data_IF_182403054037
#
_entry.id   IF_182403054037
#
_cell.length_a   1.000
_cell.length_b   1.000
_cell.length_c   1.000
_cell.angle_alpha   90.00
_cell.angle_beta   90.00
_cell.angle_gamma   90.00
#
_symmetry.space_group_name_H-M   'P 1'
#
loop_
_entity.id
_entity.type
_entity.pdbx_description
1 polymer ?
#
# COMPACT_ATOMS: atom_id res chain seq x y z
N UNK A 1 -15.94 -22.68 -5.22
CA UNK A 1 -15.87 -21.60 -4.36
C UNK A 1 -16.72 -21.02 -4.36
N UNK A 2 -17.79 -20.94 -3.56
CA UNK A 2 -19.08 -19.72 -3.78
C UNK A 2 -19.28 -18.63 -2.86
N UNK A 3 -18.25 -18.48 -1.88
CA UNK A 3 -17.93 -17.10 -1.26
C UNK A 3 -19.16 -17.18 -0.24
N UNK A 4 -19.46 -17.87 0.57
CA UNK A 4 -20.57 -18.18 1.38
C UNK A 4 -20.77 -17.07 2.27
N UNK A 5 -21.99 -16.83 3.13
CA UNK A 5 -22.10 -16.13 4.57
C UNK A 5 -21.34 -16.75 5.54
N UNK A 6 -20.34 -16.08 5.69
CA UNK A 6 -19.20 -16.39 6.39
C UNK A 6 -17.51 -15.88 6.30
N UNK A 7 -16.77 -16.05 7.13
CA UNK A 7 -15.06 -16.18 6.95
C UNK A 7 -14.64 -17.09 6.45
N UNK A 8 -14.70 -17.76 5.37
CA UNK A 8 -14.12 -19.08 5.13
C UNK A 8 -12.78 -18.58 4.58
N UNK A 9 -12.01 -19.94 5.11
CA UNK A 9 -10.65 -20.18 4.33
C UNK A 9 -10.22 -21.19 3.32
N UNK A 10 -10.23 -21.34 2.47
CA UNK A 10 -9.56 -22.07 0.89
C UNK A 10 -8.21 -21.97 0.86
N UNK A 11 -7.88 -23.22 0.78
CA UNK A 11 -6.98 -23.69 0.30
C UNK A 11 -6.47 -24.10 -1.47
N UNK A 12 -5.33 -23.38 -2.01
CA UNK A 12 -5.77 -24.38 -3.16
C UNK A 12 -4.48 -24.75 -3.65
N UNK A 13 -3.48 -25.93 -4.21
CA UNK A 13 -2.76 -26.63 -4.51
C UNK A 13 -1.91 -25.91 -6.00
N UNK A 14 -0.90 -26.74 -6.14
CA UNK A 14 -0.12 -26.27 -6.96
C UNK A 14 -0.60 -27.15 -8.51
N UNK A 15 -2.22 -28.19 -8.72
CA UNK A 15 -2.59 -28.62 -9.67
C UNK A 15 -4.24 -27.45 -9.55
N UNK A 16 -4.57 -26.81 -9.00
CA UNK A 16 -5.83 -26.24 -8.72
C UNK A 16 -6.63 -26.77 -7.83
N UNK A 17 -6.33 -27.51 -7.20
CA UNK A 17 -7.75 -28.47 -6.09
C UNK A 17 -7.71 -27.39 -5.04
N UNK A 18 -8.74 -27.75 -4.88
CA UNK A 18 -8.76 -26.77 -3.43
C UNK A 18 -8.92 -28.11 -2.34
N UNK A 19 -8.10 -27.37 -1.50
CA UNK A 19 -7.46 -29.03 -0.50
C UNK A 19 -7.67 -28.89 0.71
N UNK A 20 -8.34 -27.75 1.22
CA UNK A 20 -8.91 -27.79 2.65
C UNK A 20 -10.09 -26.27 2.26
N UNK A 21 -11.09 -26.36 3.62
CA UNK A 21 -12.23 -25.37 3.65
C UNK A 21 -12.26 -25.53 4.94
N UNK A 22 -12.25 -24.06 6.12
CA UNK A 22 -12.45 -24.45 7.12
C UNK A 22 -13.38 -23.15 7.22
N UNK A 23 -14.89 -24.33 7.57
CA UNK A 23 -15.81 -23.68 8.01
C UNK A 23 -16.11 -23.22 9.55
N UNK A 24 -16.80 -22.20 9.99
CA UNK A 24 -16.69 -21.13 11.04
C UNK A 24 -17.34 -22.51 12.24
N UNK A 25 -18.00 -23.59 11.39
CA UNK A 25 -18.21 -24.58 12.98
C UNK A 25 -17.17 -24.94 14.23
N UNK A 26 -15.77 -24.31 13.74
CA UNK A 26 -15.12 -24.21 15.20
C UNK A 26 -14.33 -25.66 15.27
N UNK A 27 -13.90 -26.24 13.85
CA UNK A 27 -12.53 -27.39 14.24
C UNK A 27 -11.73 -27.90 13.49
N UNK A 28 -11.18 -27.20 12.92
CA UNK A 28 -10.10 -27.28 12.35
C UNK A 28 -8.65 -26.50 12.51
N UNK A 29 -8.08 -27.11 13.55
CA UNK A 29 -6.66 -26.74 13.83
C UNK A 29 -5.84 -27.58 13.02
N UNK A 30 -5.08 -26.92 11.78
CA UNK A 30 -3.65 -27.52 11.66
C UNK A 30 -2.46 -26.43 11.44
N UNK A 31 -1.64 -26.28 12.86
CA UNK A 31 -0.37 -25.71 12.55
C UNK A 31 0.15 -26.08 11.01
N UNK A 32 0.41 -25.36 9.74
CA UNK A 32 1.43 -25.33 8.84
C UNK A 32 2.69 -25.05 9.66
N UNK A 33 3.49 -25.96 9.47
CA UNK A 33 5.45 -26.56 10.42
C UNK A 33 5.47 -24.87 10.40
N UNK A 34 5.83 -24.45 11.60
CA UNK A 34 6.35 -23.16 11.85
C UNK A 34 7.99 -23.11 11.15
N UNK A 35 8.21 -23.74 9.82
CA UNK A 35 9.70 -24.33 9.27
C UNK A 35 9.91 -23.47 8.46
N UNK A 36 8.33 -22.84 7.05
CA UNK A 36 8.78 -22.13 6.30
C UNK A 36 8.09 -20.16 6.73
N UNK A 37 7.74 -20.46 7.79
CA UNK A 37 7.35 -18.57 8.29
C UNK A 37 8.36 -18.47 9.36
N UNK A 38 10.15 -18.92 9.24
CA UNK A 38 10.84 -18.37 9.74
C UNK A 38 11.40 -17.90 9.25
N UNK A 39 11.35 -15.92 9.89
CA UNK A 39 12.63 -14.93 10.37
C UNK A 39 13.07 -16.32 11.35
N UNK A 40 14.11 -15.91 10.60
CA UNK A 40 15.34 -16.16 11.09
C UNK A 40 15.56 -15.50 12.50
N UNK A 41 15.26 -15.77 13.74
CA UNK A 41 15.67 -15.34 15.06
C UNK A 41 17.43 -15.65 15.61
N UNK A 42 18.17 -14.65 15.53
CA UNK A 42 19.49 -15.38 15.93
C UNK A 42 19.02 -15.40 17.59
N UNK A 43 18.98 -16.75 17.93
CA UNK A 43 18.91 -17.37 19.12
C UNK A 43 19.51 -16.46 20.43
N UNK A 44 18.24 -15.79 21.39
CA UNK A 44 18.11 -16.25 22.68
C UNK A 44 17.35 -15.75 23.52
N UNK A 45 16.42 -16.69 24.15
CA UNK A 45 15.65 -16.94 25.10
C UNK A 45 16.10 -15.91 26.35
N UNK A 46 15.29 -14.92 26.58
CA UNK A 46 14.87 -15.03 28.16
C UNK A 46 13.94 -14.48 28.45
N UNK A 47 12.79 -15.04 29.13
CA UNK A 47 11.72 -14.71 29.90
C UNK A 47 11.75 -13.80 30.51
N UNK A 48 10.66 -13.36 31.17
CA UNK A 48 10.08 -11.78 32.28
C UNK A 48 10.74 -10.56 31.66
N UNK A 49 9.74 -9.79 31.74
CA UNK A 49 9.26 -8.42 31.93
C UNK A 49 9.90 -7.60 30.68
N UNK A 50 8.42 -7.51 30.03
CA UNK A 50 8.58 -6.03 29.20
C UNK A 50 9.24 -4.68 29.84
N UNK A 51 10.01 -4.36 28.81
CA UNK A 51 10.13 -2.68 28.82
C UNK A 51 9.37 -2.42 27.86
N UNK A 52 8.63 -1.19 28.61
CA UNK A 52 8.19 0.03 27.40
C UNK A 52 8.63 0.44 26.63
N UNK A 53 7.76 0.03 25.25
CA UNK A 53 8.62 1.47 24.57
C UNK A 53 9.64 1.38 22.99
N UNK A 54 8.83 0.18 22.02
CA UNK A 54 9.12 0.12 20.49
C UNK A 54 8.09 -0.82 20.25
N UNK A 55 7.14 0.00 19.69
CA UNK A 55 6.24 -0.95 18.17
C UNK A 55 6.22 0.59 17.18
N UNK A 56 6.59 0.20 16.02
CA UNK A 56 7.40 0.80 14.87
C UNK A 56 5.67 0.49 13.84
N UNK A 57 5.78 1.72 13.53
CA UNK A 57 4.44 1.50 11.95
C UNK A 57 2.84 0.90 12.62
N UNK A 58 2.11 1.87 11.76
CA UNK A 58 0.44 1.25 12.14
C UNK A 58 0.02 -0.27 11.80
N UNK A 59 0.80 -0.78 11.43
CA UNK A 59 0.59 -2.50 11.42
C UNK A 59 1.51 -3.40 11.88
N UNK A 60 1.22 -3.88 13.26
CA UNK A 60 1.94 -5.11 13.46
C UNK A 60 2.01 -7.04 12.70
N UNK A 61 3.14 -7.31 12.56
CA UNK A 61 3.34 -8.45 12.39
C UNK A 61 1.67 -9.16 11.86
N UNK A 62 1.66 -9.62 10.52
CA UNK A 62 0.60 -9.98 9.94
C UNK A 62 0.15 -11.50 10.68
N UNK A 63 -0.66 -11.43 10.91
CA UNK A 63 -1.01 -12.81 11.55
C UNK A 63 -2.17 -13.50 10.96
N UNK A 64 -2.26 -14.94 9.55
CA UNK A 64 -3.36 -15.78 9.46
C UNK A 64 -3.98 -15.19 10.61
N UNK A 65 -5.41 -14.98 10.13
CA UNK A 65 -6.86 -15.43 10.93
C UNK A 65 -7.22 -14.09 11.95
N UNK A 66 -6.08 -12.91 11.75
CA UNK A 66 -6.55 -11.59 12.50
C UNK A 66 -6.93 -10.60 11.53
N UNK A 67 -7.48 -10.79 11.09
CA UNK A 67 -7.83 -9.18 9.95
C UNK A 67 -9.59 -8.63 10.77
N UNK A 68 -9.65 -8.24 11.86
CA UNK A 68 -10.93 -8.30 12.70
C UNK A 68 -11.24 -7.10 11.67
N UNK A 69 -11.69 -6.36 10.89
CA UNK A 69 -12.13 -4.90 10.04
C UNK A 69 -12.47 -5.51 9.06
N UNK A 70 -12.51 -6.39 8.01
CA UNK A 70 -12.92 -6.35 6.83
C UNK A 70 -12.77 -8.31 6.11
N UNK A 71 -12.33 -9.14 7.02
CA UNK A 71 -12.58 -10.67 6.39
C UNK A 71 -14.46 -11.30 5.85
N UNK A 72 -13.90 -11.26 4.49
CA UNK A 72 -14.69 -11.74 3.69
C UNK A 72 -13.82 -13.20 3.43
N UNK A 73 -14.42 -14.25 2.79
CA UNK A 73 -14.08 -15.61 2.20
C UNK A 73 -12.22 -15.52 1.53
N UNK A 74 -11.44 -15.69 2.24
CA UNK A 74 -9.97 -16.10 1.63
C UNK A 74 -9.63 -16.86 0.86
N UNK A 75 -8.82 -17.11 -0.20
CA UNK A 75 -8.25 -18.01 -0.37
C UNK A 75 -6.82 -17.81 -0.70
N UNK A 76 -6.28 -18.97 0.33
CA UNK A 76 -4.29 -19.28 -0.13
C UNK A 76 -3.97 -20.05 -1.58
N UNK A 77 -3.42 -19.67 -2.27
CA UNK A 77 -3.46 -19.96 -3.47
C UNK A 77 -1.84 -20.28 -3.67
N UNK A 78 -1.12 -21.36 -4.57
CA UNK A 78 0.41 -21.88 -4.57
C UNK A 78 0.31 -21.71 -5.95
N UNK A 79 -0.53 -20.98 -6.83
CA UNK A 79 -0.54 -20.76 -8.56
C UNK A 79 -1.17 -19.78 -8.14
N UNK A 80 -1.01 -19.43 -10.05
CA UNK A 80 -2.01 -17.93 -10.48
C UNK A 80 -3.56 -18.37 -9.85
N UNK A 81 -4.01 -17.50 -9.33
CA UNK A 81 -5.79 -17.21 -9.32
C UNK A 81 -6.14 -15.87 -9.33
N UNK A 82 -7.03 -16.23 -10.18
CA UNK A 82 -8.20 -14.81 -10.00
C UNK A 82 -9.61 -15.37 -9.11
N UNK A 83 -10.37 -14.23 -8.14
CA UNK A 83 -10.78 -14.68 -7.16
C UNK A 83 -12.27 -14.43 -7.65
N UNK A 84 -13.04 -16.04 -7.21
CA UNK A 84 -14.71 -15.47 -8.03
C UNK A 84 -15.21 -15.01 -7.60
N UNK A 85 -16.38 -14.94 -7.53
CA UNK A 85 -17.87 -13.67 -7.02
C UNK A 85 -17.99 -14.40 -5.48
N UNK A 86 -18.07 -13.26 -5.28
CA UNK A 86 -18.05 -13.77 -3.55
C UNK A 86 -16.85 -13.88 -2.65
N UNK A 87 -15.77 -14.06 -3.22
CA UNK A 87 -14.59 -14.14 -2.64
C UNK A 87 -13.73 -12.31 -2.41
N UNK A 88 -12.99 -12.69 -0.76
CA UNK A 88 -12.54 -10.61 -0.56
C UNK A 88 -11.40 -10.59 0.00
N UNK A 89 -10.84 -11.85 -0.21
CA UNK A 89 -9.16 -11.69 0.35
C UNK A 89 -8.40 -13.24 -1.12
N UNK A 90 -7.28 -12.58 -1.25
CA UNK A 90 -6.30 -13.38 -2.09
C UNK A 90 -4.72 -13.10 -1.39
N UNK A 91 -4.66 -14.58 -0.92
CA UNK A 91 -2.57 -14.49 -0.62
C UNK A 91 -2.67 -15.60 -1.10
N UNK A 92 -1.38 -14.93 -2.23
CA UNK A 92 -0.47 -15.40 -3.09
C UNK A 92 0.95 -16.42 -1.97
N UNK A 93 1.20 -17.14 -2.68
CA UNK A 93 2.19 -18.46 -1.53
C UNK A 93 3.45 -19.08 -2.47
N UNK A 94 4.02 -19.93 -2.64
CA UNK A 94 4.92 -20.55 -3.19
C UNK A 94 5.62 -20.27 -4.76
N UNK A 95 4.72 -20.55 -5.86
CA UNK A 95 5.19 -20.13 -7.10
C UNK A 95 3.98 -19.06 -7.72
N UNK A 96 3.13 -19.12 -7.41
CA UNK A 96 2.01 -17.77 -7.78
C UNK A 96 2.74 -16.86 -8.30
N UNK A 97 2.44 -16.31 -8.98
CA UNK A 97 3.09 -15.22 -9.89
C UNK A 97 1.57 -14.13 -10.08
N UNK A 98 0.31 -14.55 -10.20
CA UNK A 98 -0.14 -13.61 -10.72
C UNK A 98 -1.83 -13.37 -9.81
N UNK A 99 -2.20 -12.34 -9.50
CA UNK A 99 -3.30 -12.23 -8.20
C UNK A 99 -4.43 -11.43 -9.04
N UNK A 100 -5.39 -11.78 -8.99
CA UNK A 100 -6.69 -11.17 -9.55
C UNK A 100 -7.94 -10.82 -8.85
N UNK A 101 -8.34 -9.89 -8.35
CA UNK A 101 -9.40 -10.23 -7.68
C UNK A 101 -10.62 -10.32 -8.84
N UNK A 102 -11.67 -9.44 -7.81
CA UNK A 102 -13.34 -8.97 -8.71
C UNK A 102 -14.13 -8.32 -8.84
N UNK A 103 -14.95 -7.59 -8.42
CA UNK A 103 -16.03 -6.31 -9.07
C UNK A 103 -16.19 -5.89 -7.57
N UNK A 104 -15.71 -6.68 -5.82
CA UNK A 104 -16.31 -6.27 -4.60
C UNK A 104 -14.52 -5.26 -4.25
N UNK A 105 -14.70 -4.98 -3.36
CA UNK A 105 -13.46 -4.60 -2.60
C UNK A 105 -12.55 -5.51 -2.23
N UNK A 106 -11.51 -5.97 -2.49
CA UNK A 106 -10.27 -7.23 -2.13
C UNK A 106 -9.13 -6.91 -1.20
N UNK A 107 -9.24 -7.69 -0.77
CA UNK A 107 -7.33 -7.57 -0.45
C UNK A 107 -6.61 -8.93 -1.41
N UNK A 108 -5.87 -8.31 -1.81
CA UNK A 108 -4.82 -9.46 -2.43
C UNK A 108 -3.02 -9.19 -2.30
N UNK A 109 -2.83 -10.06 -1.33
CA UNK A 109 -1.50 -10.43 -1.10
C UNK A 109 -0.46 -11.30 -1.87
N UNK A 110 0.76 -10.57 -2.25
CA UNK A 110 1.60 -11.62 -3.14
C UNK A 110 2.28 -11.90 -2.06
N UNK A 111 3.50 -12.46 -2.55
CA UNK A 111 4.73 -13.51 -2.05
C UNK A 111 5.88 -12.81 -1.95
N UNK A 112 7.00 -13.23 -1.83
CA UNK A 112 8.15 -12.85 -1.89
C UNK A 112 8.79 -12.90 -3.42
N UNK A 113 8.26 -12.96 -4.13
CA UNK A 113 8.78 -13.26 -5.64
C UNK A 113 7.96 -11.88 -6.28
N UNK A 114 8.36 -11.22 -7.84
CA UNK A 114 8.00 -10.47 -8.37
C UNK A 114 6.52 -10.82 -8.55
N UNK A 115 5.44 -10.23 -8.76
CA UNK A 115 3.90 -10.52 -8.51
C UNK A 115 3.29 -9.28 -9.66
N UNK A 116 2.16 -9.98 -10.29
CA UNK A 116 1.18 -8.75 -10.77
C UNK A 116 -0.15 -9.09 -10.06
N UNK A 117 -0.60 -8.04 -9.39
CA UNK A 117 -1.52 -8.05 -8.70
C UNK A 117 -2.45 -7.07 -9.40
N UNK A 118 -3.97 -7.14 -9.56
CA UNK A 118 -5.24 -6.45 -10.42
C UNK A 118 -6.58 -6.72 -9.54
N UNK A 119 -6.69 -6.06 -8.87
CA UNK A 119 -8.06 -5.59 -7.84
C UNK A 119 -9.03 -5.69 -8.91
N UNK A 120 -9.47 -4.70 -9.80
CA UNK A 120 -10.54 -4.53 -10.79
C UNK A 120 -11.63 -4.09 -10.57
N UNK A 121 -12.42 -3.91 -10.12
CA UNK A 121 -13.62 -3.03 -9.91
C UNK A 121 -13.50 -3.23 -8.25
N UNK A 122 -13.75 -2.04 -7.30
CA UNK A 122 -14.36 -1.85 -6.42
C UNK A 122 -12.75 -1.25 -5.83
N UNK A 123 -13.41 -1.35 -4.37
CA UNK A 123 -12.17 -0.70 -3.24
C UNK A 123 -10.86 -1.57 -2.84
N UNK A 124 -10.25 -1.62 -3.06
CA UNK A 124 -8.84 -2.43 -3.09
C UNK A 124 -7.66 -2.24 -2.20
N UNK A 125 -7.31 -3.16 -1.76
CA UNK A 125 -6.23 -3.16 -0.90
C UNK A 125 -4.87 -4.10 -1.23
N UNK A 126 -4.15 -3.98 -2.03
CA UNK A 126 -3.03 -4.37 -2.94
C UNK A 126 -1.48 -4.43 -2.15
N UNK A 127 -1.05 -5.57 -1.65
CA UNK A 127 0.02 -5.64 -1.18
C UNK A 127 1.15 -6.85 -1.63
N UNK A 128 2.30 -5.65 -2.63
CA UNK A 128 3.27 -6.75 -3.45
C UNK A 128 4.30 -7.30 -2.86
N UNK A 129 4.69 -6.95 -1.36
CA UNK A 129 5.30 -7.76 -0.69
C UNK A 129 7.03 -7.09 -0.86
N UNK A 130 7.49 -8.56 -1.54
CA UNK A 130 8.92 -8.00 -1.66
C UNK A 130 9.23 -8.83 -2.68
N UNK A 131 9.77 -8.35 -3.96
CA UNK A 131 10.08 -8.62 -5.12
C UNK A 131 9.96 -7.58 -6.04
N UNK A 132 9.71 -7.30 -7.40
CA UNK A 132 10.19 -6.58 -8.34
C UNK A 132 8.16 -6.67 -9.00
N UNK A 133 7.31 -5.91 -7.94
CA UNK A 133 5.85 -6.00 -7.99
C UNK A 133 5.06 -5.15 -9.30
N UNK A 134 4.02 -5.63 -9.50
CA UNK A 134 3.06 -4.60 -10.41
C UNK A 134 1.70 -4.68 -9.80
N UNK A 135 1.00 -3.62 -9.73
CA UNK A 135 -0.22 -3.39 -8.49
C UNK A 135 -1.25 -2.48 -9.91
N UNK A 136 -2.26 -3.00 -10.21
CA UNK A 136 -3.12 -2.52 -10.78
C UNK A 136 -4.40 -2.27 -10.14
N UNK A 137 -4.93 -0.94 -9.24
CA UNK A 137 -6.22 -1.14 -8.13
C UNK A 137 -7.18 -1.40 -9.24
N UNK A 138 -7.44 -0.38 -10.26
CA UNK A 138 -8.59 -0.55 -11.51
C UNK A 138 -9.86 0.53 -10.89
N UNK A 139 -10.90 0.15 -11.13
CA UNK A 139 -11.99 0.51 -10.90
C UNK A 139 -11.90 1.14 -9.33
N UNK A 140 -12.14 2.01 -8.47
CA UNK A 140 -12.67 2.57 -6.84
C UNK A 140 -11.71 3.30 -6.59
N UNK A 141 -11.78 3.40 -5.22
CA UNK A 141 -11.11 3.72 -4.15
C UNK A 141 -9.60 3.08 -3.72
N UNK A 142 -8.42 2.52 -4.30
CA UNK A 142 -7.46 1.87 -4.03
C UNK A 142 -6.80 2.10 -3.08
N UNK A 143 -6.18 0.99 -2.39
CA UNK A 143 -4.51 1.36 -1.49
C UNK A 143 -3.70 0.39 -1.76
N UNK A 144 -2.43 0.81 -2.23
CA UNK A 144 -1.23 0.17 -3.02
C UNK A 144 -0.13 0.12 -2.19
N UNK A 145 0.13 -0.93 -1.62
CA UNK A 145 1.70 -1.17 -1.12
C UNK A 145 2.76 -2.36 -1.94
N UNK A 146 3.74 -1.51 -2.55
CA UNK A 146 4.40 -2.16 -3.16
C UNK A 146 5.44 -2.86 -2.00
N UNK A 147 6.34 -2.45 -1.40
CA UNK A 147 6.49 -3.59 -0.19
C UNK A 147 8.69 -3.07 -1.08
N UNK A 148 8.90 -3.91 -0.67
CA UNK A 148 10.36 -3.86 -0.79
C UNK A 148 10.81 -4.46 -2.08
N UNK A 149 11.27 -3.68 -2.79
CA UNK A 149 11.97 -3.83 -4.25
C UNK A 149 11.80 -2.81 -5.35
N UNK A 150 11.44 -3.11 -6.72
CA UNK A 150 11.16 -1.94 -7.80
C UNK A 150 9.99 -2.31 -8.11
N UNK A 151 9.17 -1.53 -7.27
CA UNK A 151 7.35 -1.64 -7.61
C UNK A 151 6.76 -0.73 -8.67
N UNK A 152 5.88 -0.78 -9.59
CA UNK A 152 4.95 -0.13 -10.33
C UNK A 152 3.77 -0.60 -9.96
N UNK A 153 3.31 0.62 -9.38
CA UNK A 153 1.33 1.50 -8.20
C UNK A 153 1.12 2.15 -9.43
N UNK A 154 0.10 1.45 -9.90
CA UNK A 154 -0.95 2.03 -10.62
C UNK A 154 -2.15 1.67 -9.96
N UNK A 155 -2.89 2.93 -9.64
CA UNK A 155 -4.31 2.84 -9.04
C UNK A 155 -5.44 2.86 -10.00
N UNK A 156 -5.83 3.86 -10.57
CA UNK A 156 -6.65 3.40 -11.68
C UNK A 156 -7.69 4.77 -12.12
N UNK A 157 -9.15 4.35 -11.61
CA UNK A 157 -10.10 5.45 -11.93
C UNK A 157 -10.43 5.47 -10.32
N UNK A 158 -10.59 6.40 -10.18
CA UNK A 158 -11.03 6.73 -7.99
C UNK A 158 -9.62 7.61 -7.45
N UNK A 159 -10.10 7.63 -6.13
CA UNK A 159 -9.75 8.45 -5.41
C UNK A 159 -8.60 7.15 -4.65
N UNK A 160 -7.43 6.96 -5.28
CA UNK A 160 -6.44 6.48 -4.85
C UNK A 160 -5.26 6.16 -3.60
N UNK A 161 -4.78 5.63 -3.02
CA UNK A 161 -3.87 5.81 -1.72
C UNK A 161 -2.88 5.06 -2.15
N UNK A 162 -1.75 5.41 -2.26
CA UNK A 162 0.00 4.92 -2.50
C UNK A 162 0.64 5.32 -1.17
N UNK A 163 1.25 3.64 -0.58
CA UNK A 163 2.14 3.73 0.98
C UNK A 163 3.46 3.65 0.42
N UNK A 164 4.23 4.86 0.95
CA UNK A 164 5.47 4.31 0.51
C UNK A 164 6.43 4.14 1.87
N UNK A 165 7.77 3.84 2.26
CA UNK A 165 8.62 3.77 3.09
C UNK A 165 9.99 3.99 3.20
N UNK A 166 10.74 4.41 4.24
CA UNK A 166 12.14 4.45 3.44
C UNK A 166 12.88 2.84 3.65
N UNK A 167 14.00 2.96 2.75
CA UNK A 167 14.32 1.73 2.47
C UNK A 167 13.65 -0.02 1.57
N UNK A 168 12.09 1.05 1.40
CA UNK A 168 11.61 0.00 0.40
C UNK A 168 12.23 -0.17 -1.19
N UNK A 169 13.17 0.76 -1.40
CA UNK A 169 13.52 0.63 -2.97
C UNK A 169 12.68 1.73 -3.47
N UNK A 170 12.77 1.51 -5.16
CA UNK A 170 12.90 2.16 -6.32
C UNK A 170 11.36 1.93 -6.90
N UNK A 171 10.30 2.73 -6.65
CA UNK A 171 9.07 2.71 -7.02
C UNK A 171 8.67 3.52 -7.74
N UNK A 172 7.44 2.78 -9.28
CA UNK A 172 7.04 4.00 -9.88
C UNK A 172 5.65 4.10 -9.44
N UNK A 173 5.32 5.14 -9.24
CA UNK A 173 3.66 5.58 -9.14
C UNK A 173 3.06 6.10 -10.47
N UNK A 174 2.24 5.71 -11.26
CA UNK A 174 1.39 5.79 -12.25
C UNK A 174 0.11 6.43 -12.14
N UNK A 175 -0.31 7.60 -12.21
CA UNK A 175 -1.33 8.06 -11.30
C UNK A 175 -1.97 8.41 -13.11
N UNK A 176 -3.35 7.15 -13.17
CA UNK A 176 -3.90 8.03 -14.62
C UNK A 176 -5.33 8.07 -14.90
N UNK A 177 -5.78 8.79 -13.74
CA UNK A 177 -7.71 9.08 -13.43
C UNK A 177 -7.36 11.15 -14.03
N UNK A 178 -8.71 11.29 -14.52
CA UNK A 178 -8.97 12.00 -14.64
C UNK A 178 -9.39 12.89 -13.65
N UNK A 179 -10.19 12.22 -12.57
CA UNK A 179 -10.87 13.18 -11.73
C UNK A 179 -10.67 12.80 -9.96
N UNK A 180 -10.23 11.63 -9.84
CA UNK A 180 -9.23 11.30 -8.74
C UNK A 180 -8.76 12.26 -7.80
N UNK A 181 -9.22 12.15 -6.60
CA UNK A 181 -7.98 13.05 -5.61
C UNK A 181 -7.41 11.53 -5.25
N UNK A 182 -6.26 11.70 -5.47
CA UNK A 182 -5.19 10.93 -5.65
C UNK A 182 -4.00 10.86 -3.62
N UNK A 183 -3.44 10.45 -3.22
CA UNK A 183 -2.72 10.62 -1.78
C UNK A 183 -1.69 9.20 -1.98
N UNK A 184 -0.99 10.36 -2.20
CA UNK A 184 0.57 9.07 -1.35
C UNK A 184 0.53 9.37 0.40
N UNK A 185 0.97 8.75 0.96
CA UNK A 185 1.58 8.58 2.36
C UNK A 185 3.09 7.98 2.26
N UNK A 186 3.67 8.70 3.38
CA UNK A 186 5.10 8.33 3.68
C UNK A 186 4.85 7.58 4.36
N UNK A 187 5.86 6.64 4.95
CA UNK A 187 5.51 5.63 6.17
C UNK A 187 6.89 5.63 6.85
N UNK A 188 7.61 6.50 8.14
CA UNK A 188 8.87 6.59 8.57
C UNK A 188 9.70 7.30 7.82
N UNK A 189 9.10 8.06 6.96
CA UNK A 189 9.91 9.28 6.59
C UNK A 189 9.28 10.89 6.20
N UNK A 190 10.36 11.52 6.45
CA UNK A 190 10.11 12.88 6.44
C UNK A 190 9.88 13.88 4.76
N UNK A 191 9.79 14.69 4.23
CA UNK A 191 9.74 15.52 3.64
C UNK A 191 11.23 16.25 3.01
N UNK A 192 11.92 16.29 3.98
CA UNK A 192 13.20 16.92 4.34
C UNK A 192 14.57 16.31 3.74
N UNK A 193 14.17 14.60 4.00
CA UNK A 193 14.65 13.77 3.70
C UNK A 193 14.89 13.17 2.10
N UNK A 194 14.16 13.79 1.32
CA UNK A 194 13.96 13.97 0.19
C UNK A 194 14.31 15.24 -0.96
N UNK A 195 15.53 14.87 -1.72
CA UNK A 195 15.41 15.76 -2.88
C UNK A 195 14.52 15.58 -3.99
N UNK A 196 13.97 16.68 -4.48
CA UNK A 196 12.57 16.55 -5.32
C UNK A 196 12.63 17.19 -6.51
N UNK A 197 12.83 16.62 -7.58
CA UNK A 197 13.92 16.59 -8.88
C UNK A 197 13.00 16.74 -10.14
N UNK A 198 12.91 16.98 -11.54
CA UNK A 198 11.87 16.90 -12.50
C UNK A 198 13.31 15.98 -13.16
N UNK A 199 12.75 14.79 -13.87
CA UNK A 199 13.16 14.22 -14.88
C UNK A 199 12.56 13.47 -16.23
N UNK A 200 13.10 14.57 -17.06
CA UNK A 200 11.75 14.23 -18.41
C UNK A 200 10.50 15.44 -17.88
N UNK A 201 9.89 14.52 -18.36
CA UNK A 201 8.51 14.44 -17.94
C UNK A 201 7.94 14.30 -16.82
N UNK A 202 8.79 13.24 -16.06
CA UNK A 202 8.48 12.93 -14.06
C UNK A 202 8.70 13.13 -13.76
N UNK A 203 8.22 13.26 -12.17
CA UNK A 203 8.73 13.76 -11.21
C UNK A 203 9.45 12.73 -10.17
N UNK A 204 10.36 13.37 -9.87
CA UNK A 204 11.81 12.19 -8.91
C UNK A 204 11.56 12.75 -7.41
N UNK A 205 10.94 11.61 -6.44
CA UNK A 205 11.36 12.32 -4.78
C UNK A 205 12.83 11.26 -4.63
N UNK A 206 14.17 11.78 -4.04
CA UNK A 206 14.97 10.56 -4.02
C UNK A 206 15.40 10.65 -2.86
N UNK A 207 15.71 10.03 -1.93
CA UNK A 207 16.30 9.82 -0.86
C UNK A 207 17.44 10.48 -0.59
N UNK A 208 18.33 11.28 0.03
CA UNK A 208 19.11 11.90 0.48
C UNK A 208 19.99 11.18 0.83
N UNK A 209 19.83 9.73 1.28
CA UNK A 209 20.88 8.90 1.78
C UNK A 209 20.67 7.67 0.91
N UNK A 210 19.94 7.86 -0.20
CA UNK A 210 20.32 6.84 -1.63
C UNK A 210 19.51 5.34 -0.66
N UNK A 211 18.58 5.44 0.10
CA UNK A 211 17.38 4.15 0.52
C UNK A 211 16.84 3.94 -0.37
N UNK A 212 16.17 5.17 -1.48
CA UNK A 212 15.39 4.22 -2.24
C UNK A 212 14.81 5.78 -3.15
N UNK A 213 13.91 5.61 -4.21
CA UNK A 213 13.44 6.78 -4.69
C UNK A 213 11.80 6.54 -5.28
N UNK A 214 10.90 7.66 -5.52
CA UNK A 214 9.50 7.67 -6.04
C UNK A 214 9.97 7.81 -7.06
N UNK A 215 9.45 7.69 -7.98
CA UNK A 215 9.10 8.15 -9.71
C UNK A 215 7.36 8.33 -10.15
N UNK A 216 7.01 9.73 -10.33
CA UNK A 216 5.88 9.81 -10.22
C UNK A 216 5.42 10.20 -11.76
N UNK A 217 4.91 8.99 -12.47
CA UNK A 217 5.03 9.15 -14.10
C UNK A 217 4.58 10.16 -14.88
N UNK A 218 4.89 10.70 -15.96
CA UNK A 218 4.04 11.43 -16.58
C UNK A 218 3.52 13.03 -15.89
N UNK A 219 3.95 13.33 -14.79
CA UNK A 219 3.48 14.23 -13.85
C UNK A 219 3.52 15.67 -14.31
N UNK A 220 4.25 16.07 -15.40
CA UNK A 220 4.55 17.01 -15.96
C UNK A 220 3.83 17.34 -17.59
N UNK A 221 2.78 15.92 -17.84
CA UNK A 221 2.07 15.76 -18.58
C UNK A 221 1.17 16.22 -19.08
N UNK A 222 0.40 16.20 -18.08
CA UNK A 222 -1.60 17.09 -17.77
C UNK A 222 -1.89 16.58 -15.99
N UNK A 223 -2.19 17.23 -15.36
CA UNK A 223 -2.42 17.48 -14.50
C UNK A 223 -3.36 16.05 -13.24
N UNK A 224 -4.31 15.44 -14.33
CA UNK A 224 -4.45 14.36 -13.95
C UNK A 224 -3.36 13.42 -13.39
N UNK A 225 -2.04 13.43 -14.04
CA UNK A 225 -1.04 12.17 -13.85
C UNK A 225 -0.43 12.88 -12.55
N UNK A 226 -0.86 13.55 -11.80
CA UNK A 226 -0.14 14.21 -10.44
C UNK A 226 -1.26 13.75 -9.28
N UNK A 227 -0.10 13.01 -8.32
CA UNK A 227 -0.76 12.88 -7.09
C UNK A 227 -1.03 14.17 -6.31
N UNK A 228 -2.42 14.32 -6.19
CA UNK A 228 -3.12 15.66 -5.51
C UNK A 228 -2.44 16.22 -4.20
N UNK A 229 -2.17 15.11 -3.17
CA UNK A 229 -1.97 15.70 -1.95
C UNK A 229 -0.46 14.01 -1.31
N UNK A 230 0.06 14.79 -0.70
CA UNK A 230 1.48 13.62 0.01
C UNK A 230 1.76 14.50 1.24
N UNK A 231 1.31 13.29 2.02
CA UNK A 231 1.51 13.67 3.25
C UNK A 231 3.11 12.42 4.13
N UNK A 232 3.42 13.13 4.86
CA UNK A 232 4.95 12.42 5.59
C UNK A 232 4.70 11.99 6.86
N UNK A 233 5.19 10.96 7.60
CA UNK A 233 5.24 10.72 8.73
C UNK A 233 4.75 11.62 10.17
N UNK A 234 4.96 12.83 9.70
CA UNK A 234 4.64 14.20 10.80
C UNK A 234 3.38 14.61 10.67
N UNK A 235 2.65 13.96 9.64
CA UNK A 235 1.45 14.57 9.15
C UNK A 235 1.21 16.12 8.46
N UNK A 236 2.69 16.31 7.72
CA UNK A 236 2.84 17.30 6.95
C UNK A 236 2.16 17.36 5.51
N UNK A 237 1.24 17.75 5.12
CA UNK A 237 1.02 17.69 3.63
C UNK A 237 1.47 18.67 2.74
N UNK A 238 1.77 17.94 1.65
CA UNK A 238 2.59 18.30 0.31
C UNK A 238 1.57 18.80 -0.77
N UNK A 239 0.54 19.81 -1.41
CA UNK A 239 0.28 19.65 -2.53
C UNK A 239 0.86 19.92 -3.97
N UNK A 240 0.21 18.75 -4.59
CA UNK A 240 0.95 18.69 -6.19
C UNK A 240 1.59 20.24 -6.72
N UNK A 241 1.25 21.32 -6.37
CA UNK A 241 1.37 22.53 -6.67
C UNK A 241 2.73 23.37 -5.75
N UNK A 242 2.54 22.57 -4.65
CA UNK A 242 3.69 22.97 -3.54
C UNK A 242 5.15 21.92 -3.80
N UNK A 243 5.41 20.99 -4.30
CA UNK A 243 5.94 19.64 -4.65
C UNK A 243 6.84 20.35 -6.08
N UNK A 244 5.51 21.14 -7.02
CA UNK A 244 6.30 21.42 -8.07
C UNK A 244 7.42 22.81 -7.89
N UNK A 245 6.87 23.56 -6.53
CA UNK A 245 7.37 24.78 -5.73
C UNK A 245 8.71 24.19 -5.38
N UNK A 246 8.57 23.04 -4.56
CA UNK A 246 9.51 22.32 -4.67
C UNK A 246 11.08 22.32 -5.35
N UNK A 247 10.69 21.27 -6.67
CA UNK A 247 11.10 21.39 -7.71
C UNK A 247 11.61 22.37 -8.68
N UNK A 248 11.34 23.60 -8.14
CA UNK A 248 11.73 24.76 -9.16
C UNK A 248 12.54 25.54 -7.64
N UNK A 249 13.10 24.65 -6.59
CA UNK A 249 14.26 25.24 -5.98
C UNK A 249 13.72 26.53 -4.39
N UNK A 250 11.94 26.12 -3.83
CA UNK A 250 11.70 26.61 -2.92
C UNK A 250 12.31 26.07 -2.04
N UNK A 251 12.46 26.53 -0.99
CA UNK A 251 12.45 25.99 0.53
C UNK A 251 11.29 25.25 1.34
N UNK A 252 11.32 24.24 1.69
CA UNK A 252 10.65 23.54 2.01
C UNK A 252 9.86 23.83 3.78
N UNK A 253 10.80 24.53 4.29
CA UNK A 253 9.93 25.31 5.58
C UNK A 253 9.28 27.04 5.23
N UNK A 254 9.36 27.41 4.06
CA UNK A 254 8.53 28.46 3.20
C UNK A 254 6.85 28.02 2.50
N UNK A 255 6.84 26.71 2.56
CA UNK A 255 5.66 26.23 2.20
C UNK A 255 4.94 25.92 3.04
N UNK A 256 5.50 25.02 3.87
CA UNK A 256 4.84 24.54 5.02
C UNK A 256 4.49 25.60 6.04
N UNK A 257 5.16 26.65 6.27
CA UNK A 257 5.02 27.86 7.16
C UNK A 257 3.55 29.09 6.78
N UNK A 258 3.53 28.42 5.69
CA UNK A 258 2.06 29.35 5.39
C UNK A 258 0.47 29.13 5.51
N UNK A 259 0.44 27.58 6.09
CA UNK A 259 -1.20 26.79 6.51
C UNK A 259 -1.29 27.63 7.99
N UNK A 260 0.24 27.70 8.46
CA UNK A 260 -0.31 28.45 10.16
C UNK A 260 -0.60 29.78 10.19
N UNK A 261 -1.25 30.67 8.90
CA UNK A 261 -1.32 31.88 8.58
C UNK A 261 -2.95 32.10 7.91
N UNK A 262 -3.28 30.65 7.89
CA UNK A 262 -4.42 30.70 7.37
C UNK A 262 -5.95 30.82 7.48
N UNK A 263 -6.02 31.20 8.82
CA UNK A 263 -7.46 31.53 9.89
C UNK A 263 -7.49 32.12 10.71
N UNK A 264 -7.21 33.52 10.44
CA UNK A 264 -7.52 34.70 11.12
C UNK A 264 -8.06 35.82 10.58
N UNK A 265 -9.25 35.59 9.95
CA UNK A 265 -9.93 36.49 9.22
C UNK A 265 -11.81 36.55 9.84
N UNK A 266 -11.78 37.01 11.16
CA UNK A 266 -12.81 37.72 11.13
C UNK A 266 -12.60 39.05 11.61
N UNK A 267 -12.93 40.01 11.24
CA UNK A 267 -13.94 41.68 10.74
C UNK A 267 -12.98 42.32 12.32
N UNK A 268 -12.60 43.54 11.99
CA UNK A 268 -12.37 44.38 12.87
C UNK A 268 -13.39 45.02 12.05
N UNK A 269 -14.20 45.16 12.90
CA UNK A 269 -15.17 46.56 12.74
C UNK A 269 -15.15 47.13 14.08
N UNK A 270 -14.75 48.58 13.31
CA UNK A 270 -14.13 49.84 14.20
C UNK A 270 -14.77 50.80 13.34
N UNK A 271 -15.68 51.26 13.46
CA UNK A 271 -16.90 52.53 13.12
C UNK A 271 -17.00 53.26 13.83
N UNK A 272 -16.57 54.22 14.38
CA UNK A 272 -16.96 55.57 15.17
C UNK A 272 -17.98 55.73 16.23
#
# INVERSE_FOLDING_TARGET
MEGGGGDDLYFVDSVGDVVVEADDSGEGSFAIASTDIAMTPSQTENSATQPSGAESGPFGRLVPGEHRSRSGDTVVASIDFTLGDNLEALLLVGNATIGTGNALGNMLSGNDRDNVLRGLDGDDALFGRAGNDVLFGGDGSDQLYGGSGRDTLAGGDGDDTYYYGSGQGDDTVVNADVYGEDVLYLNEASFDEFDFARIGDDMVATFNDQSGSLTFKDWYTAAANRVDRMYDQNWTELTADQVDSLVGGAELSQLIGAMAHGEAGQEIHTQS
#
